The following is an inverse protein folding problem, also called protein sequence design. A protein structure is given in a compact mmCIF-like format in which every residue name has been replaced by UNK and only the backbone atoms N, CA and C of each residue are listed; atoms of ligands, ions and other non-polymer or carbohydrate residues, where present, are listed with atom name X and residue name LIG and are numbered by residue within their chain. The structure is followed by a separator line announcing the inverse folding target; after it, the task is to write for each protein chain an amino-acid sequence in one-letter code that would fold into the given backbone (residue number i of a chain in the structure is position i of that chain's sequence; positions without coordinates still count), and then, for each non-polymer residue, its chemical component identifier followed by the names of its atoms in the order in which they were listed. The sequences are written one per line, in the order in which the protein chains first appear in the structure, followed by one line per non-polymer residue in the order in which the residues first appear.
data_IF_014024768017
#
_entry.id   IF_014024768017
#
_cell.length_a   1.000
_cell.length_b   1.000
_cell.length_c   1.000
_cell.angle_alpha   90.00
_cell.angle_beta   90.00
_cell.angle_gamma   90.00
#
_symmetry.space_group_name_H-M   'P 1'
#
loop_
_entity.id
_entity.type
_entity.pdbx_description
1 polymer ?
#
# COMPACT_ATOMS: atom_id res chain seq x y z
N UNK A 1 -13.09 10.64 14.85
CA UNK A 1 -12.58 9.72 14.71
C UNK A 1 -11.81 8.79 16.01
N UNK A 2 -12.06 7.35 15.31
CA UNK A 2 -11.81 6.55 16.91
C UNK A 2 -10.56 5.65 16.70
N UNK A 3 -10.17 5.10 17.38
CA UNK A 3 -8.59 4.41 17.38
C UNK A 3 -8.58 3.45 18.09
N UNK A 4 -8.51 2.75 17.88
CA UNK A 4 -8.33 1.02 18.73
C UNK A 4 -6.66 0.56 18.24
N UNK A 5 -6.39 -0.73 18.81
CA UNK A 5 -5.05 -1.31 18.81
C UNK A 5 -5.54 -2.79 19.14
N UNK A 6 -5.39 -3.31 17.83
CA UNK A 6 -5.74 -4.97 18.53
C UNK A 6 -4.82 -6.13 17.65
N UNK A 7 -4.79 -7.25 18.34
CA UNK A 7 -4.11 -8.30 17.66
C UNK A 7 -5.06 -9.22 16.70
N UNK A 8 -4.71 -9.17 15.48
CA UNK A 8 -5.27 -9.91 14.59
C UNK A 8 -4.44 -11.21 14.04
N UNK A 9 -4.55 -12.51 13.97
CA UNK A 9 -3.44 -13.53 13.75
C UNK A 9 -2.08 -13.27 14.27
N UNK A 10 -1.86 -12.60 15.81
CA UNK A 10 -0.85 -12.31 16.03
C UNK A 10 -0.05 -11.32 15.78
N UNK A 11 -0.68 -10.30 14.72
CA UNK A 11 -0.12 -9.24 14.23
C UNK A 11 -0.79 -8.26 14.89
N UNK A 12 0.26 -6.86 15.39
CA UNK A 12 -0.65 -6.00 15.85
C UNK A 12 -1.00 -5.04 14.85
N UNK A 13 -2.39 -4.65 15.15
CA UNK A 13 -3.05 -3.80 13.92
C UNK A 13 -3.28 -2.37 15.00
N UNK A 14 -3.10 -1.26 14.22
CA UNK A 14 -3.74 0.18 14.51
C UNK A 14 -4.94 0.38 13.35
N UNK A 15 -5.91 0.27 14.39
CA UNK A 15 -7.42 0.94 13.48
C UNK A 15 -7.45 2.09 13.68
N UNK A 16 -7.80 3.21 12.65
CA UNK A 16 -8.59 4.03 12.72
C UNK A 16 -10.10 4.10 11.96
N UNK A 17 -11.60 4.55 12.69
CA UNK A 17 -12.55 4.33 11.85
C UNK A 17 -12.87 5.74 12.21
N UNK A 18 -13.53 6.40 10.40
CA UNK A 18 -13.99 7.74 10.47
C UNK A 18 -15.45 7.47 10.14
N UNK A 19 -16.37 7.92 11.55
CA UNK A 19 -17.85 7.55 10.40
C UNK A 19 -18.04 6.10 10.77
N UNK A 20 -19.40 5.89 9.52
CA UNK A 20 -19.73 4.21 9.54
C UNK A 20 -18.96 4.37 8.06
N UNK A 21 -18.15 3.53 8.18
CA UNK A 21 -17.04 2.72 7.27
C UNK A 21 -17.82 2.56 5.69
N UNK A 22 -17.68 3.40 4.87
CA UNK A 22 -17.68 2.71 3.24
C UNK A 22 -16.58 2.31 2.39
N UNK A 23 -15.75 1.94 2.56
CA UNK A 23 -14.55 1.42 2.58
C UNK A 23 -13.54 0.90 3.80
N UNK A 24 -12.86 -0.06 3.53
CA UNK A 24 -11.74 -0.51 4.31
C UNK A 24 -10.32 -0.39 3.53
N UNK A 25 -9.53 0.28 4.05
CA UNK A 25 -8.04 0.50 4.26
C UNK A 25 -7.72 0.06 4.99
N UNK A 26 -6.03 -0.82 4.03
CA UNK A 26 -4.85 -1.91 4.59
C UNK A 26 -3.44 -1.11 4.47
N UNK A 27 -3.19 -0.77 5.47
CA UNK A 27 -1.64 -0.33 5.03
C UNK A 27 -0.60 -1.27 5.78
N UNK A 28 0.03 -2.14 5.15
CA UNK A 28 1.12 -2.77 6.02
C UNK A 28 2.35 -1.71 6.95
N UNK A 29 3.06 -1.82 7.49
CA UNK A 29 3.56 -0.49 8.22
C UNK A 29 5.23 -1.57 8.78
N UNK A 30 6.12 -0.49 9.40
CA UNK A 30 7.11 -1.09 9.77
C UNK A 30 7.08 -0.30 11.58
N UNK A 31 7.61 -1.17 12.21
CA UNK A 31 7.81 -0.09 13.56
C UNK A 31 7.91 1.34 13.97
N UNK A 32 8.47 1.84 12.57
CA UNK A 32 8.83 2.95 13.07
C UNK A 32 7.81 4.01 12.08
N UNK A 33 6.73 3.39 11.84
CA UNK A 33 5.33 4.41 11.50
C UNK A 33 4.64 4.75 11.98
N UNK A 34 4.56 4.73 13.46
CA UNK A 34 3.90 5.00 14.62
C UNK A 34 3.41 6.16 14.87
N UNK A 35 4.70 7.11 14.10
CA UNK A 35 4.04 8.70 14.62
C UNK A 35 2.87 9.50 13.63
N UNK A 36 2.90 8.84 12.33
CA UNK A 36 2.78 9.17 11.47
C UNK A 36 1.34 8.68 10.81
N UNK A 37 0.32 7.73 11.79
CA UNK A 37 -0.65 7.08 11.09
C UNK A 37 -1.74 7.58 11.75
N UNK A 38 -1.70 8.53 12.94
CA UNK A 38 -2.66 9.56 13.17
C UNK A 38 -2.89 10.71 12.05
N UNK A 39 -2.02 11.13 11.90
CA UNK A 39 -1.67 12.23 10.86
C UNK A 39 -2.49 12.19 9.90
N UNK A 40 -1.79 10.76 8.83
CA UNK A 40 -2.55 9.92 7.70
C UNK A 40 -3.55 9.83 7.58
N UNK A 41 -4.18 9.50 8.62
CA UNK A 41 -5.59 8.97 8.90
C UNK A 41 -6.67 10.45 9.07
N UNK A 42 -6.12 11.49 9.38
CA UNK A 42 -6.91 12.90 9.70
C UNK A 42 -6.54 13.42 8.32
N UNK A 43 -5.46 13.32 7.66
CA UNK A 43 -5.10 13.91 6.21
C UNK A 43 -6.32 13.24 4.87
N UNK A 44 -6.38 11.82 4.93
CA UNK A 44 -7.41 11.32 4.39
C UNK A 44 -9.06 11.52 4.27
N UNK A 45 -9.16 12.21 5.97
CA UNK A 45 -11.08 12.64 5.95
C UNK A 45 -10.85 13.66 5.78
N UNK A 46 -9.86 14.91 5.48
CA UNK A 46 -9.85 16.20 5.38
C UNK A 46 -10.15 16.33 3.91
N UNK A 47 -9.29 15.04 2.84
CA UNK A 47 -9.12 15.18 1.65
C UNK A 47 -10.30 14.80 0.89
N UNK A 48 -11.43 13.60 1.76
CA UNK A 48 -12.36 12.69 1.28
C UNK A 48 -13.35 13.35 1.56
N UNK A 49 -13.53 13.53 2.84
CA UNK A 49 -14.86 13.46 3.63
C UNK A 49 -15.93 12.34 3.59
N UNK A 50 -15.30 11.35 3.14
CA UNK A 50 -16.00 9.74 3.10
C UNK A 50 -15.62 9.12 4.31
N UNK A 51 -16.65 8.74 5.29
CA UNK A 51 -16.26 7.52 6.31
C UNK A 51 -15.25 6.52 5.68
N UNK A 52 -14.37 6.00 5.99
CA UNK A 52 -13.53 4.81 5.91
C UNK A 52 -13.41 4.36 7.83
N UNK A 53 -12.70 2.99 7.07
CA UNK A 53 -11.60 2.79 8.46
C UNK A 53 -10.29 1.72 7.47
N UNK A 54 -9.38 2.59 8.40
CA UNK A 54 -8.23 3.03 8.31
C UNK A 54 -7.24 1.56 8.94
N UNK A 55 -6.89 0.48 8.61
CA UNK A 55 -5.88 -0.34 9.45
C UNK A 55 -4.62 -0.27 8.79
N UNK A 56 -3.59 0.03 10.35
CA UNK A 56 -2.03 -0.14 9.79
C UNK A 56 -1.83 -1.56 10.56
N UNK A 57 -0.92 -2.38 9.25
CA UNK A 57 -0.90 -3.80 10.18
C UNK A 57 0.48 -3.87 9.91
N UNK A 58 1.13 -3.98 11.49
CA UNK A 58 2.51 -4.19 11.57
C UNK A 58 3.38 -5.52 11.05
N UNK A 59 4.42 -5.80 9.89
CA UNK A 59 4.98 -6.60 9.92
C UNK A 59 5.81 -6.86 10.51
N UNK A 60 6.21 -7.74 11.00
CA UNK A 60 7.09 -8.54 11.87
C UNK A 60 8.54 -8.30 11.01
N UNK A 61 8.97 -8.23 10.17
CA UNK A 61 10.41 -8.63 9.37
C UNK A 61 10.35 -7.29 8.18
N UNK A 62 10.70 -6.70 8.58
CA UNK A 62 10.60 -5.65 6.96
C UNK A 62 11.04 -6.07 5.75
N UNK A 63 12.36 -6.26 5.63
CA UNK A 63 13.04 -6.99 4.78
C UNK A 63 12.25 -8.09 4.15
N UNK A 64 11.87 -8.97 4.50
CA UNK A 64 11.10 -10.19 4.22
C UNK A 64 9.60 -10.62 4.01
N UNK A 65 8.70 -9.76 4.89
CA UNK A 65 7.28 -9.87 4.64
C UNK A 65 6.84 -9.16 3.18
N UNK A 66 7.22 -8.10 3.03
CA UNK A 66 6.46 -7.14 2.06
C UNK A 66 7.21 -7.67 0.86
N UNK A 67 8.75 -8.54 0.71
CA UNK A 67 9.46 -8.70 -0.11
C UNK A 67 8.20 -9.87 -1.09
N UNK A 68 8.25 -9.45 -2.49
CA UNK A 68 7.67 -10.50 -3.50
C UNK A 68 8.55 -11.75 -3.45
N UNK A 69 9.62 -11.72 -3.84
CA UNK A 69 10.74 -13.13 -3.96
C UNK A 69 12.23 -12.69 -3.19
N UNK A 70 12.75 -13.71 -3.39
CA UNK A 70 14.44 -13.54 -2.49
C UNK A 70 14.89 -12.72 -3.59
N UNK A 71 15.63 -11.50 -2.94
CA UNK A 71 16.80 -10.98 -3.84
C UNK A 71 18.00 -10.47 -2.68
N UNK A 72 18.99 -9.89 -3.28
CA UNK A 72 20.54 -9.78 -2.20
C UNK A 72 19.96 -8.14 -1.84
N UNK A 73 20.65 -7.90 -0.98
CA UNK A 73 20.40 -6.96 -0.25
C UNK A 73 21.41 -5.45 -1.32
N UNK A 74 20.00 -4.42 -1.21
CA UNK A 74 19.97 -3.06 -2.06
C UNK A 74 20.98 -2.01 -1.03
N UNK A 75 20.43 -2.35 0.13
CA UNK A 75 20.63 -1.16 1.34
C UNK A 75 21.03 -2.20 2.57
N UNK A 76 21.90 -1.55 3.57
CA UNK A 76 22.28 -2.45 5.11
C UNK A 76 22.91 -3.53 4.10
N UNK A 77 22.62 -4.99 5.20
CA UNK A 77 23.39 -5.77 4.85
C UNK A 77 22.78 -7.07 4.70
N UNK A 78 20.90 -6.64 4.81
CA UNK A 78 20.35 -7.83 5.06
C UNK A 78 19.58 -8.40 3.74
N UNK A 79 19.63 -9.48 3.33
CA UNK A 79 18.85 -9.49 2.08
C UNK A 79 17.66 -9.42 2.06
N UNK A 80 16.72 -9.61 0.96
CA UNK A 80 14.80 -9.17 1.22
C UNK A 80 14.76 -11.14 0.64
N UNK A 81 13.74 -11.25 1.86
CA UNK A 81 12.73 -12.36 1.92
C UNK A 81 12.33 -12.37 0.95
N UNK A 82 11.13 -13.09 0.52
CA UNK A 82 9.78 -13.71 -0.15
C UNK A 82 8.56 -14.21 0.65
N UNK A 83 8.08 -13.31 1.50
CA UNK A 83 6.96 -13.38 2.27
C UNK A 83 5.68 -12.79 1.97
N UNK A 84 5.86 -12.02 0.81
CA UNK A 84 4.44 -11.50 0.13
C UNK A 84 3.13 -12.07 0.16
N UNK A 85 3.66 -13.63 -0.24
CA UNK A 85 2.20 -14.35 -0.47
C UNK A 85 2.05 -15.09 0.69
N UNK A 86 2.37 -15.16 2.04
CA UNK A 86 1.95 -15.29 2.97
C UNK A 86 1.63 -14.10 3.53
N UNK A 87 1.73 -12.93 4.26
CA UNK A 87 1.47 -11.81 4.11
C UNK A 87 0.38 -11.29 3.42
N UNK A 88 -0.06 -11.30 2.32
CA UNK A 88 -1.14 -11.67 1.34
C UNK A 88 -2.21 -12.50 1.79
N UNK A 89 -2.25 -13.68 1.96
CA UNK A 89 -2.67 -14.80 2.90
C UNK A 89 -3.62 -14.45 4.23
N UNK A 90 -2.19 -14.16 4.91
CA UNK A 90 -3.07 -13.27 5.95
C UNK A 90 -3.62 -12.33 5.82
N UNK A 91 -3.69 -11.62 5.56
CA UNK A 91 -4.60 -10.52 4.62
C UNK A 91 -5.76 -10.56 4.18
N UNK A 92 -6.25 -11.64 3.22
CA UNK A 92 -7.02 -12.25 3.05
C UNK A 92 -7.48 -12.90 4.17
N UNK A 93 -7.22 -14.04 4.33
CA UNK A 93 -8.02 -14.99 5.06
C UNK A 93 -8.30 -14.46 6.45
N UNK A 94 -7.88 -13.72 7.25
CA UNK A 94 -7.41 -13.56 8.34
C UNK A 94 -7.52 -11.82 9.18
N UNK A 95 -6.48 -11.15 8.32
CA UNK A 95 -7.33 -9.24 8.62
C UNK A 95 -8.35 -9.06 8.53
N UNK A 96 -8.74 -8.84 6.83
CA UNK A 96 -10.07 -8.12 6.29
C UNK A 96 -11.17 -9.22 7.01
N UNK A 97 -11.62 -10.40 7.15
CA UNK A 97 -12.69 -10.37 7.85
C UNK A 97 -12.81 -10.21 9.33
N UNK A 98 -11.57 -10.45 10.17
CA UNK A 98 -11.60 -9.69 11.52
C UNK A 98 -11.89 -7.91 11.65
N UNK A 99 -11.40 -7.32 10.62
CA UNK A 99 -11.54 -5.82 10.06
C UNK A 99 -12.79 -5.64 10.01
N UNK A 100 -13.53 -6.58 8.94
CA UNK A 100 -14.66 -6.07 8.79
C UNK A 100 -16.19 -6.47 9.89
N UNK A 101 -15.70 -7.36 10.55
CA UNK A 101 -16.49 -8.20 11.77
C UNK A 101 -16.96 -6.66 13.04
N UNK A 102 -15.20 -6.12 12.79
CA UNK A 102 -15.18 -5.45 13.91
C UNK A 102 -15.80 -3.66 13.58
N UNK A 103 -15.75 -3.43 12.53
CA UNK A 103 -16.25 -2.05 11.77
C UNK A 103 -17.86 -2.50 11.74
N UNK A 104 -18.57 -3.85 11.68
CA UNK A 104 -19.74 -3.74 11.07
C UNK A 104 -20.31 -3.61 10.00
N UNK A 105 -19.37 -4.16 8.94
CA UNK A 105 -19.86 -3.58 7.52
C UNK A 105 -19.47 -5.50 7.21
N UNK A 106 -20.21 -5.76 6.10
CA UNK A 106 -20.04 -6.79 5.69
C UNK A 106 -19.02 -7.15 4.51
N UNK A 107 -18.07 -7.70 4.89
CA UNK A 107 -16.25 -8.67 4.07
C UNK A 107 -17.31 -9.55 2.82
N UNK A 108 -17.18 -8.23 1.42
CA UNK A 108 -17.61 -8.77 0.20
C UNK A 108 -16.69 -9.42 -0.62
N UNK A 109 -16.43 -10.77 -1.16
CA UNK A 109 -16.17 -11.23 -2.45
C UNK A 109 -17.08 -10.82 -3.07
N UNK A 110 -16.89 -10.13 -4.61
CA UNK A 110 -18.37 -10.16 -4.60
C UNK A 110 -19.44 -9.24 -4.73
N UNK A 111 -19.80 -7.42 -4.85
CA UNK A 111 -20.74 -7.15 -5.29
C UNK A 111 -21.17 -7.07 -3.84
N UNK A 112 -21.37 -7.32 -2.85
CA UNK A 112 -22.17 -7.06 -1.79
C UNK A 112 -21.25 -6.19 -0.37
N UNK A 113 -20.52 -6.21 -0.31
CA UNK A 113 -19.65 -5.29 1.28
C UNK A 113 -18.90 -3.70 0.53
N UNK A 114 -18.31 -3.60 1.53
CA UNK A 114 -17.73 -2.31 1.38
C UNK A 114 -15.89 -2.96 0.63
N UNK A 115 -16.00 -1.64 -0.50
CA UNK A 115 -14.51 -1.93 -1.24
C UNK A 115 -13.18 -2.05 -0.03
N UNK A 116 -12.22 -3.05 -0.61
CA UNK A 116 -11.13 -2.98 0.29
C UNK A 116 -9.74 -2.18 -0.71
N UNK A 117 -9.78 -1.53 0.03
CA UNK A 117 -8.71 -0.88 -0.79
C UNK A 117 -6.84 -0.80 0.30
N UNK A 118 -6.11 -1.84 -0.47
CA UNK A 118 -4.65 -1.67 -0.26
C UNK A 118 -3.46 -0.70 -0.66
N UNK A 119 -2.84 -0.43 0.53
CA UNK A 119 -1.83 0.79 0.13
C UNK A 119 -0.61 0.41 0.82
N UNK A 120 0.41 1.34 0.78
CA UNK A 120 1.76 1.79 1.30
C UNK A 120 2.87 2.08 0.88
N UNK A 121 3.64 2.87 1.72
CA UNK A 121 5.28 3.49 1.29
C UNK A 121 5.92 2.34 1.32
N UNK A 122 7.06 2.66 0.35
CA UNK A 122 8.19 2.02 0.20
C UNK A 122 8.33 0.73 -0.13
N UNK A 123 8.62 -0.25 0.66
CA UNK A 123 8.41 -1.87 0.43
C UNK A 123 7.27 -2.36 0.34
N UNK A 124 6.49 -1.24 1.61
CA UNK A 124 4.96 -1.92 1.57
C UNK A 124 4.39 -0.97 0.05
N UNK A 125 4.83 -0.27 -0.37
CA UNK A 125 4.33 0.33 -1.63
C UNK A 125 4.63 -0.87 -2.72
N UNK A 126 5.31 -1.61 -2.69
CA UNK A 126 5.93 -2.80 -3.71
C UNK A 126 4.95 -3.95 -3.19
N UNK A 127 5.10 -4.37 -2.07
CA UNK A 127 4.03 -5.34 -2.20
C UNK A 127 2.14 -4.76 -2.38
N UNK A 128 1.99 -4.11 -1.92
CA UNK A 128 0.12 -3.40 -2.64
C UNK A 128 0.95 -3.53 -3.97
N UNK A 129 1.32 -2.80 -4.95
CA UNK A 129 1.53 -3.31 -6.23
C UNK A 129 1.72 -4.63 -6.45
N UNK A 130 2.19 -5.52 -5.78
CA UNK A 130 2.66 -6.75 -5.88
C UNK A 130 1.18 -7.32 -5.81
N UNK A 131 0.81 -7.38 -4.74
CA UNK A 131 -0.76 -7.84 -4.39
C UNK A 131 -1.58 -7.38 -5.65
N UNK A 132 -1.79 -6.65 -6.10
CA UNK A 132 -2.57 -6.04 -7.25
C UNK A 132 -2.73 -6.99 -8.89
N UNK A 133 -1.39 -7.63 -8.75
CA UNK A 133 -1.56 -8.77 -9.97
C UNK A 133 -1.55 -10.09 -9.67
N UNK A 134 -1.40 -10.32 -8.04
CA UNK A 134 -1.68 -11.60 -6.93
C UNK A 134 -3.11 -12.00 -6.90
N UNK A 135 -4.01 -10.84 -6.74
CA UNK A 135 -5.21 -11.05 -6.12
C UNK A 135 -5.93 -9.78 -6.65
N UNK A 136 -7.75 -10.47 -7.07
CA UNK A 136 -8.92 -9.80 -7.00
C UNK A 136 -9.75 -9.25 -6.14
N UNK A 137 -9.02 -9.32 -4.73
CA UNK A 137 -9.42 -9.12 -3.69
C UNK A 137 -9.51 -7.37 -3.32
N UNK A 138 -8.67 -6.56 -3.86
CA UNK A 138 -8.48 -5.31 -3.71
C UNK A 138 -8.90 -4.50 -4.66
N UNK A 139 -9.90 -3.78 -4.89
CA UNK A 139 -10.66 -2.53 -5.53
C UNK A 139 -9.46 -1.55 -6.06
N UNK A 140 -8.92 -1.21 -5.36
CA UNK A 140 -7.82 -0.48 -5.47
C UNK A 140 -6.72 -0.16 -4.87
N UNK A 141 -5.64 -0.03 -5.26
CA UNK A 141 -3.94 -0.16 -4.81
C UNK A 141 -3.58 1.41 -4.87
N UNK A 142 -3.29 1.96 -3.75
CA UNK A 142 -1.96 3.14 -3.88
C UNK A 142 -0.62 2.71 -3.35
N UNK A 143 0.10 2.97 -3.93
CA UNK A 143 1.79 2.66 -3.93
C UNK A 143 2.69 4.24 -3.73
N UNK A 144 2.83 4.81 -2.52
CA UNK A 144 3.49 5.68 -2.42
C UNK A 144 5.03 5.93 -2.10
N UNK A 145 5.62 5.85 -2.98
CA UNK A 145 7.39 5.70 -3.14
C UNK A 145 7.58 4.30 -3.30
N UNK A 146 7.18 3.39 -3.82
CA UNK A 146 7.05 2.19 -3.81
C UNK A 146 8.75 2.01 -4.51
N UNK A 147 9.45 1.21 -3.94
CA UNK A 147 10.43 0.45 -4.87
C UNK A 147 10.57 -0.25 -5.23
N UNK A 148 9.88 -0.05 -6.50
CA UNK A 148 9.76 -0.20 -7.68
C UNK A 148 11.18 -0.21 -8.48
N UNK A 149 12.42 -0.32 -7.61
CA UNK A 149 13.84 -1.02 -8.24
C UNK A 149 14.02 -1.80 -7.94
N UNK A 150 13.26 -2.75 -7.35
CA UNK A 150 13.08 -4.03 -6.97
C UNK A 150 13.73 -5.13 -7.88
N UNK A 151 14.60 -5.72 -7.67
CA UNK A 151 15.09 -6.86 -8.57
C UNK A 151 14.36 -7.76 -8.94
N UNK A 152 13.93 -7.21 -11.00
CA UNK A 152 12.99 -7.96 -11.68
C UNK A 152 11.56 -7.69 -11.48
N UNK A 153 11.41 -6.40 -10.83
CA UNK A 153 10.22 -6.02 -10.44
C UNK A 153 9.15 -5.59 -12.02
N UNK A 154 10.44 -4.61 -12.55
CA UNK A 154 9.86 -3.86 -14.26
C UNK A 154 9.60 -5.30 -15.04
N UNK A 155 9.73 -6.05 -15.14
CA UNK A 155 10.28 -7.29 -15.86
C UNK A 155 8.94 -8.01 -15.72
N UNK A 156 8.48 -8.52 -14.72
CA UNK A 156 7.55 -9.23 -13.29
C UNK A 156 6.34 -8.88 -14.07
N UNK A 157 6.24 -6.92 -13.70
CA UNK A 157 4.99 -6.18 -14.15
C UNK A 157 4.55 -6.00 -15.67
N UNK A 158 5.48 -6.46 -16.50
CA UNK A 158 5.43 -6.12 -18.30
C UNK A 158 5.06 -7.66 -18.47
N UNK A 159 5.04 -8.82 -18.03
CA UNK A 159 4.70 -10.12 -18.32
C UNK A 159 3.32 -9.84 -17.96
N UNK A 160 2.75 -9.81 -16.90
CA UNK A 160 1.28 -9.69 -16.46
C UNK A 160 0.52 -8.86 -16.25
N UNK A 161 -0.90 -8.84 -15.85
CA UNK A 161 -2.03 -7.68 -15.71
C UNK A 161 -2.34 -7.72 -14.51
N UNK A 162 -2.89 -6.54 -14.02
CA UNK A 162 -2.76 -6.58 -12.23
C UNK A 162 -4.48 -6.76 -12.49
N UNK A 163 -5.40 -7.37 -11.25
CA UNK A 163 -7.06 -7.49 -11.28
C UNK A 163 -7.37 -6.15 -10.24
N UNK A 164 -6.60 -5.38 -9.98
CA UNK A 164 -7.02 -4.22 -9.47
C UNK A 164 -7.67 -2.93 -10.25
N UNK A 165 -8.29 -2.32 -10.10
CA UNK A 165 -8.82 -1.53 -11.30
C UNK A 165 -8.55 0.39 -11.32
N UNK A 166 -7.93 0.44 -10.18
CA UNK A 166 -7.72 1.57 -9.90
C UNK A 166 -6.07 1.91 -9.17
N UNK A 167 -4.91 2.18 -9.83
CA UNK A 167 -3.46 2.14 -9.46
C UNK A 167 -3.40 3.58 -8.90
N UNK A 168 -3.09 4.16 -7.89
CA UNK A 168 -2.06 5.03 -7.93
C UNK A 168 -0.53 5.12 -7.19
N UNK A 169 0.01 5.39 -8.05
CA UNK A 169 1.61 5.89 -7.72
C UNK A 169 1.85 6.79 -7.22
N UNK A 170 2.93 7.31 -6.28
CA UNK A 170 3.90 8.61 -6.70
C UNK A 170 4.91 8.26 -6.20
N UNK A 171 5.78 9.39 -6.70
CA UNK A 171 7.31 9.58 -6.10
C UNK A 171 7.94 11.05 -5.89
N UNK A 172 8.95 10.89 -4.93
CA UNK A 172 9.42 12.41 -4.65
C UNK A 172 10.23 12.74 -6.33
N UNK A 173 10.25 13.57 -6.35
CA UNK A 173 11.09 14.47 -7.37
C UNK A 173 12.44 14.32 -7.33
N UNK A 174 12.95 13.85 -5.59
CA UNK A 174 14.49 13.76 -5.18
C UNK A 174 14.88 12.14 -5.30
N UNK A 175 14.46 11.50 -5.21
CA UNK A 175 14.25 9.76 -4.57
C UNK A 175 15.50 9.49 -5.93
N UNK A 176 15.40 9.84 -6.96
CA UNK A 176 16.36 9.18 -7.69
C UNK A 176 17.63 9.82 -7.67
N UNK A 177 17.87 10.93 -6.89
CA UNK A 177 18.97 11.52 -6.92
C UNK A 177 19.87 10.93 -5.49
N UNK A 178 19.98 9.78 -5.42
CA UNK A 178 20.36 8.98 -4.30
C UNK A 178 21.87 8.26 -5.29
N UNK A 179 23.11 8.23 -4.03
CA UNK A 179 24.39 7.89 -4.14
C UNK A 179 24.11 5.90 -4.19
N UNK A 180 23.33 5.69 -4.13
CA UNK A 180 23.08 3.75 -4.17
C UNK A 180 22.61 3.38 -5.92
N UNK A 181 23.38 3.34 -6.47
CA UNK A 181 22.96 2.67 -8.19
C UNK A 181 22.10 1.86 -8.36
N UNK A 182 21.21 1.34 -7.65
CA UNK A 182 20.05 0.35 -7.68
C UNK A 182 19.20 1.14 -7.55
N UNK A 183 18.79 2.02 -6.21
CA UNK A 183 17.77 2.79 -5.66
C UNK A 183 17.60 4.27 -6.50
N UNK A 184 19.06 4.45 -7.32
CA UNK A 184 18.48 5.76 -8.10
C UNK A 184 17.96 5.62 -9.42
N UNK A 185 17.62 4.33 -10.00
CA UNK A 185 16.62 3.65 -10.82
C UNK A 185 15.19 3.91 -10.72
N UNK A 186 15.21 4.25 -9.72
CA UNK A 186 13.64 4.36 -9.41
C UNK A 186 12.60 5.07 -9.75
N UNK A 187 13.52 6.34 -10.50
CA UNK A 187 12.61 7.36 -11.36
C UNK A 187 12.05 6.63 -12.60
N UNK A 188 13.11 5.83 -13.49
CA UNK A 188 12.89 5.62 -14.61
C UNK A 188 12.22 4.08 -14.29
N UNK A 189 12.24 3.36 -13.25
CA UNK A 189 11.13 2.08 -13.02
C UNK A 189 10.03 2.55 -12.84
N UNK A 190 9.45 3.63 -11.94
CA UNK A 190 7.85 3.69 -11.91
C UNK A 190 7.53 4.67 -13.44
N UNK A 191 8.02 5.40 -13.94
CA UNK A 191 7.84 5.96 -15.02
C UNK A 191 7.08 4.77 -15.95
N UNK A 192 8.07 3.47 -16.07
CA UNK A 192 8.13 2.44 -16.82
C UNK A 192 6.63 1.46 -16.13
N UNK A 193 6.82 1.65 -14.95
CA UNK A 193 5.38 0.93 -14.06
C UNK A 193 3.99 1.73 -15.02
N UNK A 194 4.26 2.77 -14.17
CA UNK A 194 2.75 3.48 -15.42
C UNK A 194 2.67 3.72 -16.48
N UNK A 195 3.36 3.53 -17.62
CA UNK A 195 3.15 3.17 -19.37
C UNK A 195 2.99 1.74 -18.99
N UNK A 196 3.50 0.63 -17.89
CA UNK A 196 2.76 -0.86 -18.33
C UNK A 196 1.37 -0.76 -18.03
N UNK A 197 0.85 -0.41 -16.97
CA UNK A 197 -0.37 0.24 -16.82
C UNK A 197 -0.99 0.66 -17.31
N UNK A 198 -0.64 1.88 -17.60
CA UNK A 198 -1.34 2.32 -18.78
C UNK A 198 -2.29 3.38 -18.13
N UNK A 199 -2.25 4.54 -18.39
CA UNK A 199 -3.70 6.19 -18.14
C UNK A 199 -4.74 5.46 -17.57
N UNK A 200 -5.69 4.59 -17.89
CA UNK A 200 -7.14 3.93 -17.77
C UNK A 200 -6.99 2.93 -16.50
N UNK A 201 -6.02 2.82 -16.00
CA UNK A 201 -5.76 2.02 -15.05
C UNK A 201 -5.01 2.79 -13.54
N UNK A 202 -3.81 3.32 -14.32
CA UNK A 202 -3.04 4.41 -13.60
C UNK A 202 -2.82 5.86 -13.54
N UNK A 203 -2.80 6.34 -12.06
CA UNK A 203 -1.96 7.79 -12.65
C UNK A 203 -0.61 7.34 -11.60
N UNK A 204 -0.08 8.56 -11.98
CA UNK A 204 1.78 8.93 -11.38
C UNK A 204 1.68 10.27 -11.12
N UNK A 205 1.47 10.50 -9.38
CA UNK A 205 2.12 12.07 -8.82
C UNK A 205 3.06 12.07 -8.27
N UNK A 206 3.64 13.50 -8.51
CA UNK A 206 5.28 13.70 -8.03
C UNK A 206 5.01 14.45 -7.03
N UNK A 207 5.74 14.08 -5.83
CA UNK A 207 5.61 15.13 -4.69
C UNK A 207 6.84 15.62 -4.75
N UNK A 208 7.12 16.65 -3.63
CA UNK A 208 8.25 17.09 -3.32
C UNK A 208 9.41 16.62 -2.68
N UNK A 209 10.14 16.72 -2.58
CA UNK A 209 11.54 15.91 -1.68
C UNK A 209 12.30 14.69 -1.90
N UNK A 210 12.83 14.06 -1.55
CA UNK A 210 13.33 12.99 -1.49
C UNK A 210 12.25 11.74 -1.17
N UNK A 211 13.07 10.73 -0.19
CA UNK A 211 12.02 8.99 -0.01
C UNK A 211 11.79 9.30 1.20
N UNK A 212 12.13 10.38 2.27
CA UNK A 212 12.00 10.80 3.96
C UNK A 212 10.91 11.70 3.75
N UNK A 213 10.88 12.34 3.44
CA UNK A 213 9.49 13.36 2.89
C UNK A 213 8.16 13.04 3.31
N UNK A 214 7.51 13.71 3.73
CA UNK A 214 6.08 13.47 4.12
C UNK A 214 5.41 12.36 3.80
N UNK A 215 6.03 10.96 4.61
CA UNK A 215 5.14 9.84 4.16
C UNK A 215 3.91 9.52 4.68
N UNK A 216 3.47 10.30 5.13
CA UNK A 216 2.04 9.95 5.57
C UNK A 216 1.57 10.68 4.33
N UNK A 217 1.79 12.29 4.38
CA UNK A 217 0.88 13.19 3.62
C UNK A 217 1.11 12.19 2.20
N UNK A 218 2.01 11.80 1.81
CA UNK A 218 1.87 11.12 0.14
C UNK A 218 1.02 9.81 0.68
N UNK A 219 0.61 8.69 1.66
CA UNK A 219 -0.04 7.78 1.84
C UNK A 219 -1.43 8.34 1.50
N UNK A 220 -1.65 8.98 2.49
CA UNK A 220 -2.91 10.34 2.19
C UNK A 220 -3.33 10.39 1.41
N UNK A 221 -2.36 11.05 0.50
CA UNK A 221 -3.42 11.44 -1.11
C UNK A 221 -3.62 10.32 -1.70
N UNK A 222 -2.56 8.86 -2.36
CA UNK A 222 -2.82 7.88 -2.17
C UNK A 222 -4.37 7.23 -2.22
N UNK A 223 -4.72 7.64 -1.07
CA UNK A 223 -5.42 6.37 -0.48
C UNK A 223 -6.99 7.54 -0.23
N UNK A 224 -6.60 9.08 -0.68
CA UNK A 224 -8.04 9.69 -0.86
C UNK A 224 -8.26 9.52 -2.24
N UNK A 225 -7.26 9.64 -3.68
CA UNK A 225 -7.99 9.24 -4.22
C UNK A 225 -7.80 7.99 -4.79
N UNK A 226 -7.65 6.31 -4.16
CA UNK A 226 -8.52 5.72 -4.22
C UNK A 226 -10.01 5.38 -4.18
N UNK A 227 -9.88 5.96 -2.83
CA UNK A 227 -11.35 6.15 -2.29
C UNK A 227 -12.60 6.76 -3.36
N UNK A 228 -11.79 8.02 -3.49
CA UNK A 228 -12.55 8.52 -4.98
C UNK A 228 -13.08 8.19 -6.51
N UNK A 229 -11.66 7.09 -6.47
CA UNK A 229 -11.93 6.31 -8.02
C UNK A 229 -12.90 5.06 -7.50
N UNK A 230 -13.17 4.64 -6.44
CA UNK A 230 -13.99 3.52 -6.32
C UNK A 230 -15.38 4.05 -5.50
N UNK A 231 -15.92 5.49 -5.86
CA UNK A 231 -16.73 6.29 -5.27
C UNK A 231 -17.80 5.67 -6.73
N UNK A 232 -19.15 5.61 -6.93
CA UNK A 232 -20.44 4.86 -8.02
C UNK A 232 -20.24 5.68 -8.53
#
# INVERSE_FOLDING_TARGET
MDKTSVSIGGRCCRLFVCGSPRFLLIQPCGPEDDAGMALEAEEIAERTGVPFALAFVRVRDWNSEPSPWKAPAVFGSEDFGCGAAELLKETKEQLIPALCDMIKAPATCAGTGIPVILGGYSLAGLFSLWAAYASDRFSAVWAASPSVWFPGWVRFASERKPFAEHIYLSLGKKEEKTKNRVMSTVGDCIRLQHQILGPELSILEWNEGNHFRDPHIRCAKGAAWCIRACEP
#
